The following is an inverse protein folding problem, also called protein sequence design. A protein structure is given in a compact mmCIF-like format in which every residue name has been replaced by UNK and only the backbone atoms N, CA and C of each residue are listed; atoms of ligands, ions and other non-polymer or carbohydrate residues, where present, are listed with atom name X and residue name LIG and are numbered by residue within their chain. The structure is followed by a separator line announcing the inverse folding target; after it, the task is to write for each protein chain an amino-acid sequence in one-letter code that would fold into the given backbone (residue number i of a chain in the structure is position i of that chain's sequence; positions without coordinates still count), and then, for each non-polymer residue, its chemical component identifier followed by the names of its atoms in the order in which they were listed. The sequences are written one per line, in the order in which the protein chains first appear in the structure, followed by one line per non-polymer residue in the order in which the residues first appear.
data_IF_894750215711
#
_entry.id   IF_894750215711
#
_cell.length_a   1.000
_cell.length_b   1.000
_cell.length_c   1.000
_cell.angle_alpha   90.00
_cell.angle_beta   90.00
_cell.angle_gamma   90.00
#
_symmetry.space_group_name_H-M   'P 1'
#
loop_
_entity.id
_entity.type
_entity.pdbx_description
1 polymer ?
#
# COMPACT_ATOMS: atom_id res chain seq x y z
N UNK A 1 3.73 -17.40 14.24
CA UNK A 1 5.02 -16.39 14.12
C UNK A 1 4.94 -16.26 15.99
N UNK A 2 5.72 -15.86 16.45
CA UNK A 2 5.78 -15.16 17.45
C UNK A 2 5.40 -13.22 17.07
N UNK A 3 4.69 -12.76 17.39
CA UNK A 3 4.11 -11.94 16.85
C UNK A 3 5.74 -10.48 17.71
N UNK A 4 6.00 -9.70 16.22
CA UNK A 4 7.09 -8.67 16.00
C UNK A 4 6.33 -7.12 16.89
N UNK A 5 5.05 -7.11 17.14
CA UNK A 5 4.07 -6.05 16.94
C UNK A 5 5.00 -5.16 16.01
N UNK A 6 5.15 -5.02 15.16
CA UNK A 6 5.71 -3.87 14.24
C UNK A 6 5.24 -4.32 12.90
N UNK A 7 4.61 -3.19 11.78
CA UNK A 7 3.89 -2.93 10.71
C UNK A 7 4.85 -2.21 9.92
N UNK A 8 5.40 -2.68 8.62
CA UNK A 8 6.15 -1.80 7.91
C UNK A 8 4.75 -0.89 7.07
N UNK A 9 4.90 0.32 6.39
CA UNK A 9 4.11 0.89 5.71
C UNK A 9 5.14 1.55 4.57
N UNK A 10 4.51 0.91 2.87
CA UNK A 10 5.63 0.73 2.09
C UNK A 10 5.02 2.13 1.29
N UNK A 11 6.44 3.12 0.78
CA UNK A 11 5.61 4.48 0.04
C UNK A 11 6.58 4.63 -1.41
N UNK A 12 5.91 4.91 -2.37
CA UNK A 12 6.44 4.96 -3.70
C UNK A 12 7.33 6.28 -3.77
N UNK A 13 8.35 5.85 -4.27
CA UNK A 13 9.48 6.88 -4.56
C UNK A 13 9.66 7.75 -5.87
N UNK A 14 8.23 7.63 -6.69
CA UNK A 14 8.11 8.00 -7.47
C UNK A 14 7.19 9.46 -7.64
N UNK A 15 7.47 11.00 -7.93
CA UNK A 15 7.04 12.39 -7.66
C UNK A 15 6.38 12.71 -8.58
N UNK A 16 6.22 11.98 -10.08
CA UNK A 16 6.08 12.83 -11.10
C UNK A 16 4.67 12.01 -12.18
N UNK A 17 3.89 12.48 -12.32
CA UNK A 17 3.07 12.09 -13.28
C UNK A 17 2.76 11.77 -14.64
N UNK A 18 4.00 11.73 -15.31
CA UNK A 18 4.17 11.60 -16.52
C UNK A 18 4.18 13.02 -17.03
N UNK A 19 4.85 14.07 -16.01
CA UNK A 19 5.37 15.07 -16.46
C UNK A 19 3.70 16.55 -17.07
N UNK A 20 2.56 15.67 -16.05
CA UNK A 20 1.39 16.05 -16.02
C UNK A 20 1.25 17.15 -14.86
N UNK A 21 1.58 16.35 -13.61
CA UNK A 21 1.87 16.81 -12.24
C UNK A 21 2.65 16.22 -11.30
N UNK A 22 2.83 17.23 -10.06
CA UNK A 22 3.47 16.22 -9.39
C UNK A 22 2.94 15.34 -8.47
N UNK A 23 3.41 14.06 -8.00
CA UNK A 23 2.50 12.83 -7.19
C UNK A 23 3.34 12.40 -6.29
N UNK A 24 2.85 11.11 -5.84
CA UNK A 24 3.74 10.50 -4.90
C UNK A 24 3.00 9.53 -4.05
N UNK A 25 3.01 9.20 -2.75
CA UNK A 25 2.54 8.34 -1.61
C UNK A 25 1.59 9.14 -1.30
N UNK A 26 0.25 8.93 -1.38
CA UNK A 26 -1.18 9.54 -1.41
C UNK A 26 -1.59 10.06 0.27
N UNK A 27 -0.86 10.79 1.10
CA UNK A 27 -0.91 11.05 2.48
C UNK A 27 -1.89 10.69 3.24
N UNK A 28 -3.31 10.43 3.56
CA UNK A 28 -4.17 10.16 4.49
C UNK A 28 -4.16 8.22 4.31
N UNK A 29 -3.72 7.64 2.51
CA UNK A 29 -3.46 6.22 2.81
C UNK A 29 -1.95 5.53 3.82
N UNK A 30 -1.02 6.69 4.18
CA UNK A 30 -0.34 5.98 5.02
C UNK A 30 -0.72 7.06 6.50
N UNK A 31 -1.21 8.38 6.61
CA UNK A 31 -1.16 8.80 7.66
C UNK A 31 -2.64 7.88 8.33
N UNK A 32 -3.94 7.37 8.15
CA UNK A 32 -4.69 6.64 8.10
C UNK A 32 -4.43 5.69 8.81
N UNK A 33 -3.46 4.53 8.53
CA UNK A 33 -2.95 3.18 8.68
C UNK A 33 -1.79 3.30 10.02
N UNK A 34 -1.22 4.83 9.68
CA UNK A 34 -0.73 5.20 11.22
C UNK A 34 -1.45 4.85 12.24
N UNK A 35 -2.20 6.16 12.02
CA UNK A 35 -2.39 6.33 13.08
C UNK A 35 -3.55 5.04 13.98
N UNK A 36 -4.22 3.89 13.16
CA UNK A 36 -5.09 2.85 13.59
C UNK A 36 -3.87 1.71 14.40
N UNK A 37 -2.66 1.71 13.32
CA UNK A 37 -1.46 0.42 14.05
C UNK A 37 -1.18 1.27 15.29
N UNK A 38 -0.98 2.55 15.53
CA UNK A 38 -0.54 2.99 16.76
C UNK A 38 -1.69 2.62 18.08
N UNK A 39 -2.53 3.55 17.55
CA UNK A 39 -3.42 3.07 18.80
C UNK A 39 -2.97 1.57 18.98
N UNK A 40 -3.01 0.76 18.05
CA UNK A 40 -3.16 -0.22 18.64
C UNK A 40 -2.22 -1.35 19.41
N UNK A 41 -1.11 -0.05 19.73
CA UNK A 41 0.07 -0.34 19.66
C UNK A 41 1.37 -1.23 19.34
N UNK A 42 0.93 -0.99 18.01
CA UNK A 42 2.02 -1.42 17.12
C UNK A 42 2.76 -0.67 16.60
N UNK A 43 4.29 -0.80 17.01
CA UNK A 43 5.49 -0.14 16.13
C UNK A 43 5.23 0.09 14.81
N UNK A 44 5.28 1.43 14.37
CA UNK A 44 5.10 1.65 12.57
C UNK A 44 5.95 2.06 12.17
N UNK A 45 6.85 1.53 11.03
CA UNK A 45 7.81 1.70 10.49
C UNK A 45 7.87 2.50 9.41
N UNK A 46 8.88 3.07 7.76
CA UNK A 46 8.26 3.27 6.94
C UNK A 46 9.66 2.74 5.98
N UNK A 47 8.84 2.57 4.53
CA UNK A 47 9.98 2.10 3.64
C UNK A 47 9.93 2.73 2.47
N UNK A 48 10.60 3.02 1.27
CA UNK A 48 10.52 3.45 0.23
C UNK A 48 11.18 2.77 -0.68
N UNK A 49 10.30 2.58 -2.34
CA UNK A 49 11.60 1.99 -2.77
C UNK A 49 13.14 2.46 -3.41
N UNK A 50 12.69 3.85 -3.40
CA UNK A 50 14.27 4.59 -3.75
C UNK A 50 15.65 4.68 -2.53
N UNK A 51 14.28 4.52 -1.38
CA UNK A 51 15.02 5.25 0.20
C UNK A 51 15.24 6.49 -0.03
N UNK A 52 15.34 7.21 0.96
CA UNK A 52 15.67 8.50 0.89
C UNK A 52 14.23 9.18 1.65
N UNK A 53 13.82 10.50 1.47
CA UNK A 53 12.08 11.38 1.14
C UNK A 53 11.45 10.84 0.40
N UNK A 54 10.45 10.25 0.67
CA UNK A 54 9.55 9.87 -0.43
C UNK A 54 8.59 10.98 -1.01
N UNK A 55 8.10 11.42 -1.92
CA UNK A 55 7.60 12.45 -2.36
C UNK A 55 6.13 11.90 -1.78
N UNK A 56 4.99 13.17 -1.63
CA UNK A 56 4.22 13.04 -0.89
C UNK A 56 3.09 14.00 -1.79
N UNK A 57 1.80 13.48 -1.74
CA UNK A 57 0.73 14.21 -2.73
C UNK A 57 -0.61 14.03 -1.73
N UNK A 58 -1.72 14.89 -2.33
CA UNK A 58 -2.84 14.46 -1.69
C UNK A 58 -3.13 14.82 -0.13
N UNK A 59 -2.22 15.79 0.33
CA UNK A 59 -2.39 16.22 1.94
C UNK A 59 -3.42 16.93 1.84
N UNK A 60 -4.11 17.02 3.27
CA UNK A 60 -5.28 17.91 3.62
C UNK A 60 -4.98 18.10 5.07
N UNK A 61 -4.18 19.25 5.85
CA UNK A 61 -4.34 19.58 7.48
C UNK A 61 -5.06 19.92 7.75
N UNK A 62 -6.10 19.82 7.27
CA UNK A 62 -7.73 20.33 8.43
C UNK A 62 -8.55 19.16 8.87
N UNK A 63 -7.69 17.72 8.63
CA UNK A 63 -7.67 17.07 8.55
C UNK A 63 -6.78 16.24 9.95
N UNK A 64 -7.46 16.61 11.15
CA UNK A 64 -6.29 16.03 12.26
C UNK A 64 -5.48 14.69 12.66
N UNK A 65 -6.16 13.43 11.58
CA UNK A 65 -5.02 12.57 11.87
C UNK A 65 -3.49 13.07 10.55
N UNK A 66 -3.76 13.42 9.04
CA UNK A 66 -2.89 13.48 8.71
C UNK A 66 -2.62 15.00 9.27
N UNK A 67 -2.90 15.85 10.04
CA UNK A 67 -1.91 17.36 10.99
C UNK A 67 -0.87 16.20 11.64
N UNK A 68 -1.65 14.97 12.73
CA UNK A 68 -0.76 14.74 13.63
C UNK A 68 0.01 14.14 12.89
N UNK A 69 -0.14 13.16 11.90
CA UNK A 69 1.13 12.67 11.05
C UNK A 69 2.39 13.48 10.80
N UNK A 70 1.74 14.39 10.11
CA UNK A 70 2.96 15.57 9.69
C UNK A 70 3.95 16.41 10.59
N UNK A 71 3.41 16.28 11.60
CA UNK A 71 3.74 17.27 12.74
C UNK A 71 4.51 16.29 13.41
N UNK A 72 4.17 14.97 13.56
CA UNK A 72 4.74 14.32 14.50
C UNK A 72 6.45 13.91 14.46
N UNK A 73 7.24 14.56 15.49
CA UNK A 73 8.56 14.57 15.15
C UNK A 73 9.64 12.70 14.69
N UNK A 74 8.97 11.75 15.59
CA UNK A 74 8.96 10.28 15.16
C UNK A 74 8.85 10.11 13.67
N UNK A 75 7.82 10.35 13.73
CA UNK A 75 7.27 10.35 12.01
C UNK A 75 7.93 10.76 10.79
N UNK A 76 8.48 12.00 11.40
CA UNK A 76 9.01 13.05 10.21
C UNK A 76 10.68 12.72 9.99
N UNK A 77 11.13 12.00 11.38
CA UNK A 77 12.30 11.63 11.19
C UNK A 77 12.56 10.26 10.87
N UNK A 78 11.43 9.24 10.39
CA UNK A 78 11.25 8.01 9.67
C UNK A 78 11.71 8.44 8.07
N UNK A 79 10.34 9.41 7.96
CA UNK A 79 9.87 9.76 6.55
C UNK A 79 11.55 10.39 6.09
N UNK A 80 12.19 10.96 6.49
CA UNK A 80 13.06 12.05 5.86
C UNK A 80 14.57 11.09 5.59
N UNK A 81 13.99 9.77 5.95
CA UNK A 81 15.75 9.10 5.48
C UNK A 81 14.98 7.28 5.48
N UNK A 82 13.99 7.22 4.65
CA UNK A 82 13.00 5.78 4.59
C UNK A 82 14.37 4.52 4.19
N UNK A 83 14.44 3.62 4.72
CA UNK A 83 15.44 2.68 3.79
C UNK A 83 14.61 2.29 2.47
N UNK A 84 15.60 1.73 2.10
CA UNK A 84 14.67 0.66 0.97
C UNK A 84 14.48 -0.87 1.21
N UNK A 85 13.78 -1.20 0.59
CA UNK A 85 13.39 -2.67 1.27
C UNK A 85 14.49 -4.17 1.23
N UNK A 86 15.20 -3.10 0.58
CA UNK A 86 16.65 -4.52 0.06
C UNK A 86 17.77 -4.37 1.74
N UNK A 87 17.17 -3.11 2.50
CA UNK A 87 17.39 -2.42 3.75
C UNK A 87 17.04 -2.80 4.89
N UNK A 88 16.13 -3.66 4.75
CA UNK A 88 15.35 -3.99 5.93
C UNK A 88 14.87 -5.68 5.53
N UNK A 89 14.85 -6.19 6.95
CA UNK A 89 14.51 -7.76 7.46
C UNK A 89 12.73 -7.56 7.42
N UNK A 90 12.64 -8.85 6.61
CA UNK A 90 11.03 -8.73 6.84
C UNK A 90 10.63 -9.38 7.70
N UNK A 91 11.58 -10.85 8.54
CA UNK A 91 11.35 -11.38 9.91
C UNK A 91 11.01 -10.06 11.19
N UNK A 92 11.20 -8.91 11.03
CA UNK A 92 11.24 -7.69 11.84
C UNK A 92 9.93 -7.39 11.71
N UNK A 93 8.88 -7.81 10.83
CA UNK A 93 7.44 -7.24 10.88
C UNK A 93 6.56 -8.37 10.41
N UNK A 94 5.36 -8.06 11.62
CA UNK A 94 3.81 -9.30 11.11
C UNK A 94 3.08 -8.81 10.16
N UNK A 95 3.04 -7.48 9.52
CA UNK A 95 2.44 -7.20 8.27
C UNK A 95 3.43 -5.51 7.73
N UNK A 96 2.70 -6.07 6.12
CA UNK A 96 3.47 -4.60 4.89
C UNK A 96 2.07 -3.70 4.30
N UNK A 97 1.92 -2.74 4.58
CA UNK A 97 0.72 -2.41 4.09
C UNK A 97 1.55 -1.20 2.84
N UNK A 98 0.77 -1.89 1.60
CA UNK A 98 1.19 -0.68 0.67
C UNK A 98 0.15 0.81 0.15
N UNK A 99 1.20 1.93 0.53
CA UNK A 99 0.00 2.92 0.13
C UNK A 99 0.25 2.92 -0.84
N UNK A 100 -1.09 3.83 -1.26
CA UNK A 100 -1.26 4.27 -3.20
C UNK A 100 -0.67 5.27 -3.15
N UNK A 101 -1.90 6.14 -4.09
CA UNK A 101 -1.00 7.64 -4.90
C UNK A 101 -0.53 6.94 -5.89
N UNK A 102 -0.54 8.19 -6.63
CA UNK A 102 -0.37 7.80 -8.73
C UNK A 102 0.99 7.28 -8.45
N UNK A 103 2.20 7.30 -8.20
CA UNK A 103 3.55 7.42 -8.14
C UNK A 103 3.39 5.96 -8.18
N UNK A 104 2.77 4.83 -7.23
CA UNK A 104 3.03 3.19 -7.33
C UNK A 104 3.05 2.67 -8.03
N UNK A 105 2.00 3.32 -9.29
CA UNK A 105 1.79 2.45 -10.48
C UNK A 105 3.03 2.49 -11.36
N UNK A 106 4.22 3.36 -10.83
CA UNK A 106 5.57 3.42 -12.16
C UNK A 106 6.49 2.48 -11.38
N UNK A 107 6.79 2.46 -10.10
CA UNK A 107 7.92 2.00 -9.62
C UNK A 107 7.38 0.81 -8.36
N UNK A 108 6.32 0.33 -8.24
CA UNK A 108 6.33 -0.87 -6.94
C UNK A 108 6.20 -2.01 -7.66
N UNK A 109 5.91 -2.11 -9.41
CA UNK A 109 5.85 -3.42 -9.75
C UNK A 109 7.18 -3.68 -10.27
N UNK A 110 7.80 -2.99 -10.41
CA UNK A 110 9.38 -3.03 -10.96
C UNK A 110 10.28 -3.65 -9.70
N UNK A 111 10.39 -3.49 -8.70
CA UNK A 111 10.99 -3.54 -7.52
C UNK A 111 11.39 -5.27 -6.99
N UNK A 112 12.64 -5.23 -7.70
CA UNK A 112 12.66 -6.46 -6.82
C UNK A 112 12.91 -7.26 -5.51
N UNK A 113 13.34 -6.18 -4.76
CA UNK A 113 13.41 -6.41 -3.51
C UNK A 113 11.77 -6.11 -2.40
N UNK A 114 11.27 -5.42 -3.14
CA UNK A 114 9.78 -5.24 -2.84
C UNK A 114 9.05 -6.13 -2.65
N UNK A 115 8.94 -7.29 -3.95
CA UNK A 115 8.58 -8.60 -4.40
C UNK A 115 9.20 -9.44 -3.70
N UNK A 116 10.01 -9.63 -3.22
CA UNK A 116 10.77 -10.77 -2.25
C UNK A 116 10.57 -10.90 -0.95
N UNK A 117 10.70 -9.30 -0.67
CA UNK A 117 10.46 -9.27 0.64
C UNK A 117 8.34 -9.04 1.00
N UNK A 118 7.74 -9.22 0.13
CA UNK A 118 6.50 -9.34 0.09
C UNK A 118 6.18 -10.38 0.03
N UNK A 119 6.46 -11.54 -0.99
CA UNK A 119 6.35 -13.31 -1.22
C UNK A 119 6.74 -13.47 0.31
N UNK A 120 8.09 -13.27 0.57
CA UNK A 120 8.50 -14.37 1.81
C UNK A 120 7.48 -13.62 3.18
N UNK A 121 7.46 -12.50 3.62
CA UNK A 121 6.56 -12.40 4.51
C UNK A 121 4.99 -12.75 4.49
N UNK A 122 4.45 -13.22 3.10
CA UNK A 122 3.24 -13.58 2.94
C UNK A 122 3.16 -15.24 3.17
N UNK A 123 3.83 -15.62 2.35
CA UNK A 123 4.47 -17.14 2.52
C UNK A 123 4.52 -17.88 3.86
N UNK A 124 5.16 -16.95 5.21
CA UNK A 124 5.20 -17.09 6.36
C UNK A 124 3.74 -17.11 7.32
N UNK A 125 2.96 -16.87 6.64
CA UNK A 125 1.88 -16.16 7.23
C UNK A 125 1.67 -14.70 7.82
N UNK A 126 2.22 -14.06 7.49
CA UNK A 126 2.41 -12.37 7.49
C UNK A 126 0.88 -11.79 6.89
N UNK A 127 1.15 -10.86 6.91
CA UNK A 127 -0.27 -9.78 6.19
C UNK A 127 0.05 -8.94 5.28
N UNK A 128 -0.31 -9.30 4.11
CA UNK A 128 0.38 -8.06 3.17
C UNK A 128 -0.99 -7.08 2.39
N UNK A 129 -0.87 -5.94 3.08
CA UNK A 129 -1.82 -5.08 2.98
C UNK A 129 -1.91 -4.28 1.65
N UNK A 130 -2.72 -3.58 1.01
CA UNK A 130 -2.91 -2.80 0.08
C UNK A 130 -4.25 -1.76 -0.54
N UNK A 131 -3.95 -0.42 -0.51
CA UNK A 131 -5.07 0.52 -1.02
C UNK A 131 -4.81 1.22 -2.09
N UNK A 132 -5.89 1.67 -2.82
CA UNK A 132 -6.13 2.89 -4.03
C UNK A 132 -5.02 2.08 -4.66
N UNK A 133 -3.86 2.95 -5.11
CA UNK A 133 -3.15 2.01 -6.31
C UNK A 133 -1.58 1.77 -5.47
N UNK A 134 -1.46 1.28 -4.42
CA UNK A 134 -0.99 0.53 -3.52
C UNK A 134 -0.76 -1.18 -3.85
N UNK A 135 -2.20 -1.64 -4.49
CA UNK A 135 -1.84 -2.93 -4.94
C UNK A 135 -1.27 -3.11 -6.71
N UNK A 136 -1.05 -1.81 -6.93
CA UNK A 136 0.30 -1.97 -7.83
C UNK A 136 1.65 -2.89 -7.63
N UNK A 137 1.87 -2.99 -6.10
CA UNK A 137 2.73 -4.05 -5.79
C UNK A 137 2.22 -5.38 -6.22
N UNK A 138 1.39 -5.74 -5.64
CA UNK A 138 1.08 -7.07 -6.09
C UNK A 138 1.02 -7.58 -7.42
N UNK A 139 0.85 -6.34 -8.34
CA UNK A 139 0.93 -6.81 -9.78
C UNK A 139 2.38 -7.24 -10.05
N UNK A 140 3.39 -7.12 -9.26
CA UNK A 140 5.22 -7.71 -9.14
C UNK A 140 5.28 -8.60 -8.33
N UNK A 141 4.12 -9.43 -7.49
CA UNK A 141 4.58 -10.25 -6.80
C UNK A 141 4.01 -11.66 -7.57
N UNK A 142 5.42 -12.43 -7.51
CA UNK A 142 5.03 -13.76 -7.72
C UNK A 142 5.94 -14.51 -6.43
N UNK A 143 5.10 -15.59 -6.20
CA UNK A 143 4.76 -16.54 -5.13
C UNK A 143 6.07 -17.79 -5.20
N UNK A 144 6.70 -18.62 -4.46
CA UNK A 144 7.03 -19.26 -4.77
C UNK A 144 7.04 -20.46 -5.83
N UNK A 145 5.96 -20.80 -5.75
CA UNK A 145 5.07 -21.80 -6.41
C UNK A 145 5.59 -21.11 -8.03
N UNK A 146 5.76 -20.25 -8.54
CA UNK A 146 5.42 -19.34 -9.48
C UNK A 146 4.16 -18.67 -10.01
N UNK A 147 3.17 -19.08 -9.02
CA UNK A 147 1.89 -18.02 -8.94
C UNK A 147 1.90 -16.65 -9.18
N UNK A 148 0.84 -16.05 -9.66
CA UNK A 148 0.93 -14.40 -9.19
C UNK A 148 0.07 -14.39 -7.76
N UNK A 149 0.46 -13.60 -7.17
CA UNK A 149 -0.16 -13.34 -5.23
C UNK A 149 -1.95 -13.12 -5.08
N UNK A 150 -2.00 -12.70 -6.69
CA UNK A 150 -3.48 -12.58 -6.93
C UNK A 150 -4.39 -13.32 -7.18
N UNK A 151 -3.52 -14.56 -7.59
CA UNK A 151 -3.99 -15.43 -8.47
C UNK A 151 -5.32 -16.56 -7.82
N UNK A 152 -6.33 -16.22 -7.97
CA UNK A 152 -7.96 -16.68 -7.70
C UNK A 152 -8.47 -16.01 -6.35
N UNK A 153 -7.82 -15.14 -6.09
CA UNK A 153 -8.38 -14.47 -5.07
C UNK A 153 -9.06 -13.25 -4.93
N UNK A 154 -9.74 -12.56 -4.22
CA UNK A 154 -10.64 -11.44 -3.96
C UNK A 154 -9.61 -10.82 -3.49
N UNK A 155 -9.95 -9.52 -4.23
CA UNK A 155 -9.02 -8.39 -3.86
C UNK A 155 -9.93 -6.98 -4.17
N UNK A 156 -9.35 -5.96 -4.07
CA UNK A 156 -10.16 -4.59 -3.79
C UNK A 156 -8.90 -4.04 -4.65
N UNK A 157 -8.95 -2.86 -5.23
CA UNK A 157 -7.93 -1.91 -5.79
C UNK A 157 -8.61 -0.42 -6.74
N UNK A 158 -7.70 0.69 -6.98
CA UNK A 158 -8.62 1.93 -7.45
C UNK A 158 -9.16 1.42 -9.16
N UNK A 159 -10.28 1.54 -8.95
CA UNK A 159 -11.09 0.95 -9.90
C UNK A 159 -10.45 2.10 -11.47
N UNK A 160 -10.66 1.04 -12.63
CA UNK A 160 -11.17 1.28 -13.94
C UNK A 160 -11.80 2.99 -14.04
N UNK A 161 -12.80 2.96 -13.93
CA UNK A 161 -13.70 3.81 -13.68
C UNK A 161 -13.75 4.98 -13.04
N UNK A 162 -12.97 5.16 -11.73
CA UNK A 162 -12.40 6.00 -10.30
C UNK A 162 -11.02 6.46 -11.54
N UNK A 163 -10.02 6.11 -12.01
CA UNK A 163 -8.98 6.38 -13.20
C UNK A 163 -9.57 7.34 -14.39
N UNK A 164 -10.91 6.30 -15.15
CA UNK A 164 -11.20 7.72 -15.79
C UNK A 164 -12.02 9.08 -15.52
N UNK A 165 -12.79 8.82 -14.37
CA UNK A 165 -13.09 10.09 -13.89
C UNK A 165 -11.88 11.16 -13.18
N UNK A 166 -11.31 10.61 -13.30
CA UNK A 166 -9.61 11.73 -12.74
C UNK A 166 -8.97 12.31 -13.70
N UNK A 167 -9.39 11.68 -15.16
CA UNK A 167 -8.84 12.22 -16.67
C UNK A 167 -7.59 11.34 -16.66
N UNK A 168 -7.05 9.83 -16.35
CA UNK A 168 -5.70 9.91 -16.27
C UNK A 168 -5.58 8.42 -16.70
N UNK A 169 -6.37 7.43 -17.00
CA UNK A 169 -5.89 6.70 -17.93
C UNK A 169 -5.28 6.78 -18.79
N UNK A 170 -4.79 7.29 -19.56
CA UNK A 170 -3.66 7.39 -20.64
C UNK A 170 -2.35 7.80 -19.97
N UNK A 171 -2.34 8.25 -18.80
CA UNK A 171 -1.26 8.93 -18.23
C UNK A 171 -0.68 7.61 -17.38
N UNK A 172 -1.37 7.14 -16.56
CA UNK A 172 -0.54 5.76 -15.92
C UNK A 172 -0.26 4.62 -17.05
N UNK A 173 0.83 3.83 -16.63
CA UNK A 173 1.66 2.58 -17.56
C UNK A 173 0.85 1.73 -17.94
N UNK A 174 -0.38 1.25 -16.99
CA UNK A 174 -1.52 0.58 -17.04
C UNK A 174 -2.66 1.02 -16.06
N UNK A 175 -3.54 0.28 -16.74
CA UNK A 175 -4.90 0.54 -15.58
C UNK A 175 -4.70 -0.83 -14.45
N UNK A 176 -4.78 -0.43 -13.08
CA UNK A 176 -4.75 -1.25 -12.04
C UNK A 176 -5.44 -2.24 -12.00
N UNK A 177 -6.89 -2.22 -12.14
CA UNK A 177 -8.11 -3.19 -11.91
C UNK A 177 -7.71 -4.30 -12.79
N UNK A 178 -7.72 -3.70 -14.23
CA UNK A 178 -7.63 -4.86 -15.33
C UNK A 178 -6.26 -5.56 -15.14
N UNK A 179 -5.21 -4.93 -15.05
CA UNK A 179 -4.10 -5.67 -14.50
C UNK A 179 -3.94 -6.77 -13.65
N UNK A 180 -4.53 -6.44 -12.52
CA UNK A 180 -4.82 -7.68 -11.70
C UNK A 180 -5.88 -8.87 -11.63
N UNK A 181 -6.74 -8.12 -12.13
CA UNK A 181 -7.71 -8.82 -12.76
C UNK A 181 -7.44 -10.44 -14.14
N UNK A 182 -6.19 -9.81 -15.37
CA UNK A 182 -5.43 -10.19 -15.59
C UNK A 182 -4.51 -11.53 -15.50
N UNK A 183 -4.26 -11.19 -14.12
CA UNK A 183 -3.28 -12.18 -13.06
C UNK A 183 -4.11 -13.19 -12.59
N UNK A 184 -5.33 -13.20 -12.94
CA UNK A 184 -6.73 -13.94 -12.03
C UNK A 184 -7.13 -13.66 -10.83
N UNK A 185 -6.72 -11.84 -10.19
CA UNK A 185 -7.31 -11.44 -9.15
C UNK A 185 -8.78 -11.27 -9.43
N UNK A 186 -9.79 -11.73 -8.97
CA UNK A 186 -11.17 -11.40 -8.44
C UNK A 186 -11.70 -10.39 -7.68
N UNK A 187 -11.36 -9.20 -8.88
CA UNK A 187 -11.83 -7.99 -8.11
C UNK A 187 -13.43 -8.12 -8.04
N UNK A 188 -13.26 -7.17 -6.64
CA UNK A 188 -14.78 -6.77 -6.42
C UNK A 188 -14.48 -5.00 -6.51
N UNK A 189 -15.43 -4.21 -6.20
CA UNK A 189 -15.75 -2.84 -6.01
C UNK A 189 -16.90 -2.36 -5.39
N UNK A 190 -16.68 -1.54 -4.53
CA UNK A 190 -18.06 -0.37 -4.39
C UNK A 190 -18.03 0.76 -5.43
N UNK A 191 -19.29 1.32 -5.44
CA UNK A 191 -19.29 2.42 -6.70
C UNK A 191 -18.06 3.39 -5.84
N UNK A 192 -17.74 4.44 -7.22
CA UNK A 192 -16.56 5.34 -6.75
C UNK A 192 -16.73 6.03 -5.90
N UNK A 193 -15.22 6.04 -5.10
CA UNK A 193 -15.02 7.04 -3.84
C UNK A 193 -15.63 6.53 -2.78
N UNK A 194 -16.24 5.44 -2.42
CA UNK A 194 -17.32 4.48 -1.46
C UNK A 194 -15.84 3.38 -0.79
N UNK A 195 -15.58 3.82 0.49
CA UNK A 195 -15.04 2.63 1.11
C UNK A 195 -15.82 1.60 0.60
N UNK A 196 -14.29 0.00 0.19
CA UNK A 196 -14.49 -0.46 -0.12
C UNK A 196 -13.44 -1.68 0.31
N UNK A 197 -13.31 -2.84 1.12
CA UNK A 197 -12.31 -3.46 1.88
C UNK A 197 -12.68 -4.90 1.60
N UNK A 198 -11.21 -5.77 0.91
CA UNK A 198 -11.45 -7.24 1.18
C UNK A 198 -10.26 -7.92 1.92
N UNK A 199 -10.76 -9.07 2.66
CA UNK A 199 -9.81 -9.91 3.21
C UNK A 199 -10.02 -11.35 2.48
N UNK A 200 -8.83 -11.62 2.10
CA UNK A 200 -8.79 -13.09 1.79
C UNK A 200 -7.95 -13.92 1.92
N UNK A 201 -7.59 -14.54 3.57
CA UNK A 201 -6.51 -15.00 4.13
C UNK A 201 -5.62 -14.21 4.90
N UNK A 202 -4.57 -13.94 4.58
CA UNK A 202 -3.80 -12.85 4.47
C UNK A 202 -3.04 -11.41 3.73
N UNK A 203 -4.24 -11.62 2.60
CA UNK A 203 -4.29 -10.78 1.63
C UNK A 203 -5.44 -9.46 2.14
N UNK A 204 -5.17 -8.53 2.37
CA UNK A 204 -6.20 -6.86 2.16
C UNK A 204 -5.92 -6.12 1.42
N UNK A 205 -7.08 -6.07 0.93
CA UNK A 205 -6.80 -4.91 -0.05
C UNK A 205 -7.89 -3.77 0.52
N UNK A 206 -7.70 -2.57 -0.32
CA UNK A 206 -9.21 -1.55 -0.37
C UNK A 206 -8.95 -0.64 -1.81
N UNK A 207 -9.89 -0.32 -1.95
CA UNK A 207 -10.39 0.24 -3.16
C UNK A 207 -9.46 1.87 -3.52
N UNK A 208 -9.74 2.88 -2.36
CA UNK A 208 -9.50 4.32 -2.72
C UNK A 208 -9.13 4.45 -1.46
N UNK A 209 -8.65 6.37 -1.07
CA UNK A 209 -8.39 6.31 -0.24
C UNK A 209 -9.33 6.44 0.78
N UNK A 210 -10.60 6.36 0.93
CA UNK A 210 -12.04 6.06 1.77
C UNK A 210 -11.70 5.03 2.70
N UNK A 211 -11.24 3.58 1.85
CA UNK A 211 -10.80 2.57 2.45
C UNK A 211 -10.04 2.61 3.58
N UNK A 212 -9.32 3.56 3.49
CA UNK A 212 -7.55 3.41 3.85
C UNK A 212 -8.07 2.87 5.78
N UNK A 213 -8.95 3.40 6.28
CA UNK A 213 -8.93 3.39 7.73
C UNK A 213 -9.22 1.87 7.91
N UNK A 214 -10.21 1.33 6.96
CA UNK A 214 -10.98 -0.08 7.19
C UNK A 214 -9.92 -0.88 6.98
N UNK A 215 -8.88 -0.82 6.04
CA UNK A 215 -7.81 -1.20 5.59
C UNK A 215 -6.85 -2.01 6.27
N UNK A 216 -6.63 -0.86 7.80
CA UNK A 216 -5.83 -1.19 8.11
C UNK A 216 -6.40 -1.77 9.78
N UNK A 217 -7.40 -1.37 9.54
CA UNK A 217 -8.63 -2.08 10.95
C UNK A 217 -8.48 -3.65 10.46
N UNK A 218 -8.85 -3.75 8.71
CA UNK A 218 -8.96 -5.73 8.79
C UNK A 218 -7.39 -6.08 8.80
N UNK A 219 -6.59 -5.14 8.68
CA UNK A 219 -5.30 -5.81 9.22
C UNK A 219 -4.96 -6.11 10.42
N UNK A 220 -5.02 -5.50 11.23
CA UNK A 220 -4.62 -5.97 12.62
C UNK A 220 -6.04 -6.92 13.16
N UNK A 221 -7.65 -7.49 12.48
CA UNK A 221 -7.88 -8.43 12.75
C UNK A 221 -7.53 -9.50 12.35
N UNK A 222 -6.41 -9.80 11.52
CA UNK A 222 -6.21 -10.55 10.56
C UNK A 222 -4.62 -10.80 11.27
N UNK A 223 -4.11 -10.12 11.87
CA UNK A 223 -3.08 -10.39 13.03
C UNK A 223 -3.30 -10.69 14.36
N UNK A 224 -5.01 -11.07 14.32
CA UNK A 224 -5.33 -11.38 15.43
C UNK A 224 -6.15 -13.01 15.59
N UNK A 225 -5.87 -13.71 14.25
CA UNK A 225 -6.35 -14.56 13.99
C UNK A 225 -5.26 -15.87 14.22
#
# INVERSE_FOLDING_TARGET
MTSTRKILIALTSHGDLAGIRPTGYYLPEAAHPWHVFSEAGYTVDFVSVAGGEPPVDGADLTDPIQKAFTEDPEVQAKLRSTPRFADVDQSDYDAVLFAGGHGAVFDFPKDADLAAFARTLYERGGVVAAVCHGPAALAGITLSDGSPIVAGRNIAAFTDSEEAAVGLTEAVPFLLQSTLEAQGGKHTGAADWQPHVVTDGNLVTGQNPASSTGVAEAVLTALAA
#
